data_IF_465236673045
#
_entry.id   IF_465236673045
#
_cell.length_a   1.000
_cell.length_b   1.000
_cell.length_c   1.000
_cell.angle_alpha   90.00
_cell.angle_beta   90.00
_cell.angle_gamma   90.00
#
_symmetry.space_group_name_H-M   'P 1'
#
loop_
_entity.id
_entity.type
_entity.pdbx_description
1 polymer ?
#
# COMPACT_ATOMS: atom_id res chain seq x y z
N UNK A 1 -3.36 8.21 26.08
CA UNK A 1 -4.61 8.80 24.95
C UNK A 1 -4.08 9.50 23.83
N UNK A 2 -4.88 8.85 22.75
CA UNK A 2 -4.13 9.55 21.49
C UNK A 2 -4.21 10.85 21.36
N UNK A 3 -3.11 11.63 20.49
CA UNK A 3 -2.95 12.82 20.63
C UNK A 3 -3.80 13.61 19.84
N UNK A 4 -5.02 12.59 19.12
CA UNK A 4 -5.95 13.33 18.36
C UNK A 4 -7.18 12.44 18.98
N UNK A 5 -8.58 12.79 19.19
CA UNK A 5 -9.52 12.84 19.52
C UNK A 5 -10.24 12.03 18.13
N UNK A 6 -10.20 12.70 16.88
CA UNK A 6 -10.70 12.73 15.43
C UNK A 6 -9.90 12.28 14.58
N UNK A 7 -10.27 11.87 13.02
CA UNK A 7 -9.96 11.42 11.63
C UNK A 7 -9.67 13.18 11.35
N UNK A 8 -10.46 14.08 11.71
CA UNK A 8 -10.61 15.34 11.11
C UNK A 8 -9.23 16.27 11.97
N UNK A 9 -8.72 15.76 13.21
CA UNK A 9 -8.23 16.63 13.87
C UNK A 9 -6.62 16.15 12.89
N UNK A 10 -6.28 14.83 12.48
CA UNK A 10 -5.23 14.23 11.83
C UNK A 10 -4.96 14.70 10.61
N UNK A 11 -5.88 14.77 9.49
CA UNK A 11 -6.28 15.61 8.59
C UNK A 11 -5.60 16.54 8.85
N UNK A 12 -5.95 17.68 9.42
CA UNK A 12 -5.80 19.14 10.01
C UNK A 12 -4.48 19.25 10.20
N UNK A 13 -3.66 17.77 11.02
CA UNK A 13 -2.59 18.44 11.86
C UNK A 13 -1.07 17.98 10.64
N UNK A 14 -1.65 17.22 9.41
CA UNK A 14 -1.41 16.58 8.06
C UNK A 14 -1.02 17.67 7.30
N UNK A 15 -2.40 18.56 7.27
CA UNK A 15 -2.09 19.10 6.10
C UNK A 15 -1.33 20.80 6.19
N UNK A 16 -1.00 20.76 7.52
CA UNK A 16 -0.25 22.11 8.26
C UNK A 16 1.42 21.60 8.03
N UNK A 17 1.44 20.46 8.23
CA UNK A 17 2.81 19.78 8.19
C UNK A 17 3.19 19.40 6.95
N UNK A 18 2.88 19.15 5.88
CA UNK A 18 3.09 18.59 4.60
C UNK A 18 3.59 19.82 3.41
N UNK A 19 4.36 19.75 2.62
CA UNK A 19 4.41 21.06 1.79
C UNK A 19 3.02 20.33 0.56
N UNK A 20 2.72 22.03 0.21
CA UNK A 20 1.77 22.13 -0.76
C UNK A 20 1.86 20.81 -1.92
N UNK A 21 2.70 20.42 -2.52
CA UNK A 21 2.90 19.54 -3.56
C UNK A 21 2.97 17.95 -3.06
N UNK A 22 3.44 17.91 -1.91
CA UNK A 22 2.85 16.44 -0.92
C UNK A 22 1.46 16.44 0.05
N UNK A 23 1.22 17.42 -0.26
CA UNK A 23 -0.71 17.34 0.05
C UNK A 23 -1.38 17.14 -1.08
N UNK A 24 -0.82 17.99 -2.35
CA UNK A 24 -1.66 17.59 -3.33
C UNK A 24 -1.46 16.32 -3.68
N UNK A 25 -0.58 15.68 -3.67
CA UNK A 25 -0.11 14.42 -4.29
C UNK A 25 -1.31 13.41 -2.96
N UNK A 26 -1.11 13.68 -1.98
CA UNK A 26 -2.02 12.69 -1.04
C UNK A 26 -3.20 12.66 -1.21
N UNK A 27 -3.50 13.81 -1.39
CA UNK A 27 -5.30 14.02 -1.62
C UNK A 27 -5.86 14.19 -2.91
N UNK A 28 -4.99 14.29 -4.14
CA UNK A 28 -5.22 14.39 -5.31
C UNK A 28 -5.70 13.49 -6.33
N UNK A 29 -6.30 13.03 -7.43
CA UNK A 29 -6.25 12.27 -8.08
C UNK A 29 -6.10 12.47 -9.71
N UNK A 30 -6.16 11.28 -11.01
CA UNK A 30 -6.01 11.82 -11.95
C UNK A 30 -7.01 12.61 -12.83
N UNK A 31 -6.47 13.10 -14.15
CA UNK A 31 -7.12 14.17 -14.65
C UNK A 31 -8.28 14.96 -14.25
N UNK A 32 -9.42 15.24 -13.84
CA UNK A 32 -10.27 16.01 -13.58
C UNK A 32 -10.81 15.77 -12.12
N UNK A 33 -9.93 14.55 -11.93
CA UNK A 33 -10.46 14.00 -10.46
C UNK A 33 -12.10 13.15 -10.52
N UNK A 34 -12.76 12.55 -11.17
CA UNK A 34 -13.84 12.23 -11.59
C UNK A 34 -13.79 10.87 -10.84
N UNK A 35 -13.18 10.26 -11.36
CA UNK A 35 -12.58 8.67 -10.69
C UNK A 35 -13.05 8.69 -9.12
N UNK A 36 -11.91 9.85 -8.58
CA UNK A 36 -11.68 10.00 -7.26
C UNK A 36 -12.84 10.16 -6.18
N UNK A 37 -13.84 11.56 -6.95
CA UNK A 37 -14.77 12.03 -6.30
C UNK A 37 -16.15 10.66 -6.38
N UNK A 38 -16.04 9.50 -7.58
CA UNK A 38 -17.25 8.79 -7.63
C UNK A 38 -16.25 7.50 -6.55
N UNK A 39 -15.30 7.40 -6.51
CA UNK A 39 -14.97 6.41 -5.25
C UNK A 39 -16.10 7.10 -3.74
N UNK A 40 -15.41 8.05 -3.46
CA UNK A 40 -15.97 8.77 -2.51
C UNK A 40 -17.47 8.37 -2.22
N UNK A 41 -18.27 9.04 -3.92
CA UNK A 41 -20.05 8.76 -3.30
C UNK A 41 -20.21 7.37 -2.97
N UNK A 42 -19.19 6.27 -3.86
CA UNK A 42 -19.45 4.74 -3.73
C UNK A 42 -19.62 4.32 -2.19
N UNK A 43 -18.30 4.53 -1.43
CA UNK A 43 -18.34 4.43 -0.52
C UNK A 43 -19.64 5.05 0.74
N UNK A 44 -19.80 6.55 0.73
CA UNK A 44 -20.81 7.01 1.08
C UNK A 44 -22.22 6.95 0.99
N UNK A 45 -22.24 5.57 -0.20
CA UNK A 45 -23.94 5.12 -0.13
C UNK A 45 -23.88 3.87 0.61
N UNK A 46 -22.74 3.32 1.21
CA UNK A 46 -22.75 2.26 1.72
C UNK A 46 -23.22 2.44 3.33
N UNK A 47 -24.49 1.93 3.80
CA UNK A 47 -25.07 2.10 4.93
C UNK A 47 -25.00 0.57 6.01
N UNK A 48 -24.84 0.70 7.32
CA UNK A 48 -24.59 -0.52 8.21
C UNK A 48 -26.37 -0.64 8.39
N UNK A 49 -26.47 -1.96 8.75
CA UNK A 49 -27.94 -2.57 8.98
C UNK A 49 -27.78 -2.82 10.36
N UNK A 50 -28.28 -2.25 10.98
CA UNK A 50 -28.15 -2.05 12.64
C UNK A 50 -29.13 -3.91 13.19
N UNK A 51 -28.42 -4.54 14.00
CA UNK A 51 -29.47 -5.03 14.93
C UNK A 51 -29.46 -5.12 15.54
N UNK A 52 -30.91 -4.82 16.82
CA UNK A 52 -30.98 -4.38 17.97
C UNK A 52 -31.12 -5.91 18.86
N UNK A 53 -31.21 -5.45 19.90
CA UNK A 53 -31.33 -6.78 21.45
C UNK A 53 -30.11 -7.80 20.98
N UNK A 54 -29.02 -7.71 20.36
CA UNK A 54 -28.01 -8.25 20.54
C UNK A 54 -26.94 -8.36 22.03
N UNK A 55 -26.49 -8.93 22.50
CA UNK A 55 -25.44 -8.95 23.66
C UNK A 55 -23.99 -8.19 23.14
N UNK A 56 -23.75 -7.55 22.91
CA UNK A 56 -22.39 -6.70 22.42
C UNK A 56 -21.55 -6.34 23.63
N UNK A 57 -21.70 -6.57 24.84
CA UNK A 57 -20.66 -6.38 25.76
C UNK A 57 -19.31 -7.08 25.55
N UNK A 58 -19.10 -8.11 24.60
CA UNK A 58 -17.86 -8.86 24.46
C UNK A 58 -17.84 -8.52 22.73
N UNK A 59 -16.80 -7.93 22.05
CA UNK A 59 -16.59 -8.51 21.06
C UNK A 59 -15.59 -9.19 19.77
N UNK A 60 -15.50 -9.78 19.47
CA UNK A 60 -14.15 -10.43 18.72
C UNK A 60 -14.25 -9.89 16.95
N UNK A 61 -13.30 -9.00 16.94
CA UNK A 61 -13.04 -8.56 15.25
C UNK A 61 -12.15 -9.55 14.78
N UNK A 62 -11.25 -10.68 15.26
CA UNK A 62 -10.14 -11.54 14.83
C UNK A 62 -10.75 -12.49 13.75
N UNK A 63 -9.96 -12.32 12.75
CA UNK A 63 -10.05 -13.09 11.36
C UNK A 63 -9.11 -13.45 11.06
N UNK A 64 -9.20 -14.47 9.89
CA UNK A 64 -7.97 -14.81 8.87
C UNK A 64 -7.85 -13.93 7.91
N UNK A 65 -6.61 -13.52 7.96
CA UNK A 65 -6.32 -12.78 6.75
C UNK A 65 -5.02 -13.15 5.76
N UNK A 66 -5.35 -13.80 4.71
CA UNK A 66 -4.10 -14.72 3.96
C UNK A 66 -3.31 -15.43 4.22
N UNK A 67 -4.28 -16.38 5.30
CA UNK A 67 -3.78 -17.24 5.87
C UNK A 67 -3.03 -17.24 7.32
N UNK A 68 -2.91 -15.88 7.88
CA UNK A 68 -3.06 -15.46 9.08
C UNK A 68 -3.87 -14.88 9.79
N UNK A 69 -4.05 -15.00 11.37
CA UNK A 69 -4.81 -14.55 12.11
C UNK A 69 -4.41 -13.16 12.35
N UNK A 70 -5.43 -12.19 12.34
CA UNK A 70 -5.61 -10.86 12.06
C UNK A 70 -6.32 -10.00 12.91
N UNK A 71 -6.47 -9.07 13.95
CA UNK A 71 -6.81 -8.85 15.04
C UNK A 71 -8.36 -8.20 14.56
N UNK A 72 -8.15 -7.68 13.28
CA UNK A 72 -9.67 -7.09 12.50
C UNK A 72 -9.27 -7.30 11.08
N UNK A 73 -10.40 -7.29 10.66
CA UNK A 73 -10.74 -7.72 9.02
C UNK A 73 -10.19 -6.41 8.17
N UNK A 74 -8.72 -6.07 8.44
CA UNK A 74 -8.44 -4.73 7.93
C UNK A 74 -7.44 -5.02 7.96
N UNK A 75 -6.78 -4.38 6.33
CA UNK A 75 -4.63 -4.67 6.23
C UNK A 75 -4.39 -3.21 5.99
N UNK A 76 -3.23 -2.90 6.14
CA UNK A 76 -2.42 -1.23 5.48
C UNK A 76 -1.78 -1.92 4.06
N UNK A 77 -2.30 -1.28 3.23
CA UNK A 77 -2.50 -1.08 1.95
C UNK A 77 -1.06 -0.70 1.33
N UNK A 78 -0.27 -1.48 0.17
CA UNK A 78 0.82 -0.54 0.04
C UNK A 78 0.76 0.59 -0.44
N UNK A 79 1.84 1.67 -0.23
CA UNK A 79 1.60 2.78 -0.85
C UNK A 79 2.94 3.18 -0.84
N UNK A 80 3.39 4.00 -1.96
CA UNK A 80 4.29 4.37 -2.77
C UNK A 80 4.82 5.55 -1.99
N UNK A 81 5.90 6.30 -1.81
CA UNK A 81 6.63 7.33 -1.93
C UNK A 81 5.59 7.70 -0.04
N UNK A 82 6.06 7.21 0.78
CA UNK A 82 5.74 7.27 2.42
C UNK A 82 6.68 8.14 2.93
N UNK A 83 7.71 8.11 2.38
CA UNK A 83 8.66 8.89 2.74
C UNK A 83 8.92 10.60 2.67
N UNK A 84 7.52 10.80 1.86
CA UNK A 84 7.49 12.31 1.46
C UNK A 84 6.34 12.63 2.05
N UNK A 85 6.00 11.79 3.11
CA UNK A 85 4.57 12.00 3.62
C UNK A 85 4.79 12.14 5.33
N UNK A 86 5.58 11.25 5.68
CA UNK A 86 5.99 10.96 6.86
C UNK A 86 7.94 10.75 7.20
N UNK A 87 8.23 11.17 7.92
CA UNK A 87 9.77 10.75 7.80
C UNK A 87 10.73 9.66 8.33
N UNK A 88 9.22 8.66 8.99
CA UNK A 88 9.61 7.22 9.17
C UNK A 88 9.28 6.13 7.96
N UNK A 89 8.35 6.76 7.14
CA UNK A 89 7.81 6.18 5.71
C UNK A 89 7.02 4.94 5.94
N UNK A 90 7.83 4.12 5.58
CA UNK A 90 7.07 2.63 5.82
C UNK A 90 7.37 1.63 6.65
N UNK A 91 8.33 2.79 7.38
CA UNK A 91 8.65 1.73 9.27
C UNK A 91 7.40 2.04 9.97
N UNK A 92 6.88 3.62 9.91
CA UNK A 92 5.59 4.35 10.66
C UNK A 92 4.65 3.04 10.78
N UNK A 93 4.39 2.70 8.85
CA UNK A 93 3.03 1.59 8.82
C UNK A 93 3.61 0.40 9.41
N UNK A 94 4.29 -0.42 8.80
CA UNK A 94 4.78 -1.60 9.53
C UNK A 94 4.89 -2.01 11.07
N UNK A 95 5.81 -0.63 11.60
CA UNK A 95 5.75 -1.00 12.96
C UNK A 95 4.45 -0.43 13.92
N UNK A 96 3.31 0.18 13.03
CA UNK A 96 2.22 0.20 13.50
C UNK A 96 0.66 -0.90 13.49
N UNK A 97 1.35 -0.89 12.32
CA UNK A 97 0.66 -3.04 12.00
C UNK A 97 0.92 -4.39 12.78
N UNK A 98 2.29 -4.34 13.39
CA UNK A 98 3.00 -4.99 14.10
C UNK A 98 2.41 -4.94 15.69
N UNK A 99 2.67 -3.59 16.25
CA UNK A 99 1.55 -3.21 17.35
C UNK A 99 0.18 -3.19 17.86
N UNK A 100 -0.59 -3.17 16.53
CA UNK A 100 -2.09 -3.54 16.44
C UNK A 100 -2.08 -4.44 16.00
N UNK A 101 -1.21 -5.77 15.55
CA UNK A 101 -1.74 -7.37 15.29
C UNK A 101 -2.86 -7.51 13.73
N UNK A 102 -2.02 -6.63 13.35
CA UNK A 102 -2.98 -6.93 11.40
C UNK A 102 -1.82 -6.96 10.59
N UNK A 103 -1.90 -7.37 9.36
CA UNK A 103 -1.30 -7.47 8.02
C UNK A 103 -1.22 -5.74 7.41
N UNK A 104 0.47 -5.55 7.10
CA UNK A 104 0.88 -4.70 5.79
C UNK A 104 1.37 -5.35 5.02
N UNK A 105 1.57 -4.25 3.82
CA UNK A 105 2.27 -4.23 2.70
C UNK A 105 2.82 -3.56 2.35
N UNK A 106 4.20 -3.73 1.82
CA UNK A 106 5.43 -3.05 1.46
C UNK A 106 5.27 -2.73 0.17
N UNK A 107 5.36 -1.46 -0.31
CA UNK A 107 5.35 -1.46 -1.53
C UNK A 107 7.30 -1.28 -1.82
N UNK A 108 7.49 -1.48 -3.42
CA UNK A 108 8.72 -1.38 -3.60
C UNK A 108 8.92 0.03 -4.23
N UNK A 109 8.30 1.30 -4.10
CA UNK A 109 8.46 2.25 -4.56
C UNK A 109 8.39 3.10 -3.41
N UNK A 110 8.78 2.85 -1.98
CA UNK A 110 8.76 3.29 -0.68
C UNK A 110 10.14 3.27 0.02
N UNK A 111 10.44 4.21 1.01
CA UNK A 111 11.58 3.81 2.42
C UNK A 111 10.73 4.02 3.78
N UNK A 112 11.80 3.00 4.59
CA UNK A 112 12.78 2.19 4.10
C UNK A 112 12.18 0.99 3.34
N UNK A 113 13.08 0.07 2.71
CA UNK A 113 13.20 -0.80 1.82
C UNK A 113 12.80 -2.14 2.39
N UNK A 114 12.76 -3.45 1.56
CA UNK A 114 12.17 -4.36 1.97
C UNK A 114 13.08 -5.18 2.89
N UNK A 115 14.62 -4.82 2.79
CA UNK A 115 15.72 -5.90 3.98
C UNK A 115 15.06 -5.02 5.60
N UNK A 116 15.12 -3.26 5.29
CA UNK A 116 15.46 -2.97 6.54
C UNK A 116 13.81 -3.07 7.08
N UNK A 117 12.41 -2.94 6.39
CA UNK A 117 11.34 -3.51 7.11
C UNK A 117 10.92 -4.53 7.67
N UNK A 118 11.98 -5.75 6.84
CA UNK A 118 12.26 -7.16 7.44
C UNK A 118 12.89 -7.20 8.87
N UNK A 119 14.12 -6.48 9.12
CA UNK A 119 14.88 -6.72 10.08
C UNK A 119 14.45 -5.70 11.45
N UNK A 120 13.76 -5.09 11.18
CA UNK A 120 12.89 -4.41 12.41
C UNK A 120 11.62 -4.32 12.74
N UNK A 121 11.01 -5.20 11.86
CA UNK A 121 9.31 -6.17 12.36
C UNK A 121 9.36 -7.57 11.99
N UNK A 122 8.41 -8.15 12.79
CA UNK A 122 8.19 -9.40 13.17
C UNK A 122 7.03 -10.04 12.37
N UNK A 123 6.13 -8.88 12.21
CA UNK A 123 4.61 -9.14 11.71
C UNK A 123 4.60 -10.18 10.28
N UNK A 124 3.31 -10.69 10.06
CA UNK A 124 2.75 -11.13 8.75
C UNK A 124 2.81 -9.79 8.13
N UNK A 125 3.75 -10.26 6.79
CA UNK A 125 3.69 -8.88 6.03
C UNK A 125 3.95 -9.21 4.43
N UNK A 126 3.38 -8.67 3.33
CA UNK A 126 3.23 -8.77 2.13
C UNK A 126 4.28 -7.76 1.00
N UNK A 127 4.93 -8.33 0.39
CA UNK A 127 5.27 -7.48 -0.64
C UNK A 127 4.84 -7.32 -1.85
N UNK A 128 4.61 -5.79 -1.88
CA UNK A 128 4.48 -5.25 -3.28
C UNK A 128 5.27 -4.61 -4.60
N UNK A 129 5.23 -5.68 -5.60
CA UNK A 129 6.07 -4.78 -6.74
C UNK A 129 5.14 -4.21 -7.95
N UNK A 130 6.22 -3.16 -8.30
CA UNK A 130 6.43 -2.33 -9.48
C UNK A 130 7.36 -3.22 -10.13
N UNK A 131 6.73 -4.25 -11.45
CA UNK A 131 8.24 -4.49 -12.47
C UNK A 131 8.94 -3.59 -13.37
N UNK A 132 10.04 -3.28 -12.83
CA UNK A 132 10.60 -2.45 -13.84
C UNK A 132 12.29 -3.11 -14.56
N UNK A 133 12.09 -4.51 -14.48
CA UNK A 133 13.34 -5.59 -15.41
C UNK A 133 12.46 -6.66 -15.81
N UNK A 134 13.46 -7.78 -16.53
CA UNK A 134 12.86 -8.71 -16.78
C UNK A 134 12.71 -9.81 -15.73
N UNK A 135 12.45 -10.84 -16.07
CA UNK A 135 12.22 -11.95 -15.44
C UNK A 135 13.26 -12.45 -14.57
N UNK A 136 14.50 -12.32 -14.88
CA UNK A 136 15.76 -12.55 -13.88
C UNK A 136 15.72 -11.67 -12.61
N UNK A 137 15.47 -10.24 -13.05
CA UNK A 137 15.42 -9.20 -11.94
C UNK A 137 14.20 -9.10 -11.12
N UNK A 138 13.16 -10.36 -11.56
CA UNK A 138 11.41 -10.64 -10.49
C UNK A 138 12.39 -11.69 -10.24
N UNK A 139 12.50 -12.59 -10.71
CA UNK A 139 13.18 -13.96 -9.60
C UNK A 139 14.10 -13.21 -8.81
N UNK A 140 14.94 -12.31 -8.41
CA UNK A 140 16.03 -12.10 -7.30
C UNK A 140 15.05 -11.31 -6.56
N UNK A 141 14.21 -10.90 -6.92
CA UNK A 141 13.26 -9.81 -5.52
C UNK A 141 12.32 -10.76 -5.13
N UNK A 142 11.85 -12.00 -5.80
CA UNK A 142 10.81 -12.90 -5.49
C UNK A 142 11.67 -13.61 -4.25
N UNK A 143 13.18 -14.01 -4.78
CA UNK A 143 13.62 -15.12 -4.05
C UNK A 143 13.75 -14.05 -2.28
N UNK A 144 14.75 -12.63 -2.64
CA UNK A 144 14.76 -11.88 -1.49
C UNK A 144 13.43 -11.64 -0.52
N UNK A 145 12.22 -11.66 -1.25
CA UNK A 145 10.93 -11.00 -0.78
C UNK A 145 10.62 -12.82 -0.07
N UNK A 146 10.99 -13.98 0.09
CA UNK A 146 10.85 -15.20 0.30
C UNK A 146 11.97 -15.26 1.80
N UNK A 147 13.26 -14.84 1.40
CA UNK A 147 14.19 -15.06 2.29
C UNK A 147 14.37 -14.33 3.39
N UNK A 148 13.42 -13.56 3.58
CA UNK A 148 13.03 -11.93 4.44
C UNK A 148 11.70 -12.21 4.78
N UNK A 149 11.44 -13.50 4.93
CA UNK A 149 10.00 -13.77 5.22
C UNK A 149 8.58 -13.74 5.24
N UNK A 150 8.63 -12.66 3.53
CA UNK A 150 7.60 -11.97 3.13
C UNK A 150 6.29 -13.55 3.37
N UNK A 151 4.54 -13.19 3.52
CA UNK A 151 3.83 -14.55 3.35
C UNK A 151 3.48 -14.20 2.21
N UNK A 152 3.33 -13.47 1.54
CA UNK A 152 2.48 -13.38 0.19
C UNK A 152 3.63 -12.39 -0.76
N UNK A 153 3.15 -12.49 -2.21
CA UNK A 153 3.71 -11.60 -2.86
C UNK A 153 2.43 -10.47 -3.87
N UNK A 154 2.61 -9.43 -3.99
CA UNK A 154 1.70 -8.41 -4.56
C UNK A 154 2.13 -8.50 -5.95
N UNK A 155 1.75 -8.32 -7.28
CA UNK A 155 1.90 -7.83 -8.61
C UNK A 155 0.97 -6.94 -8.76
N UNK A 156 1.47 -5.51 -9.07
CA UNK A 156 0.50 -4.74 -9.77
C UNK A 156 0.51 -4.55 -11.17
N UNK A 157 -0.76 -4.55 -11.42
CA UNK A 157 -0.81 -4.90 -12.97
C UNK A 157 -1.85 -3.90 -13.49
N UNK A 158 -2.23 -2.73 -12.83
CA UNK A 158 -3.54 -1.87 -13.19
C UNK A 158 -2.42 -0.45 -13.53
N UNK A 159 -1.31 -0.44 -13.86
CA UNK A 159 -0.46 0.74 -13.90
C UNK A 159 0.61 0.74 -15.06
N UNK A 160 -0.25 0.50 -16.59
CA UNK A 160 1.11 0.39 -17.82
C UNK A 160 1.50 1.32 -18.24
N UNK A 161 0.74 2.95 -17.23
CA UNK A 161 1.02 3.80 -17.65
C UNK A 161 1.08 5.35 -16.65
N UNK A 162 1.97 5.93 -16.29
CA UNK A 162 2.05 6.80 -15.40
C UNK A 162 0.49 7.85 -15.78
N UNK A 163 -0.28 7.89 -14.16
CA UNK A 163 -1.46 8.92 -14.32
C UNK A 163 -1.52 10.48 -14.62
N UNK A 164 -1.89 10.91 -15.42
CA UNK A 164 -1.76 12.60 -15.33
C UNK A 164 -2.52 12.98 -14.04
N UNK A 165 -1.51 13.69 -13.19
CA UNK A 165 -2.38 14.15 -11.94
C UNK A 165 -2.02 15.67 -12.28
N UNK A 166 -3.49 16.74 -12.30
CA UNK A 166 -2.81 18.09 -12.83
C UNK A 166 -2.18 18.63 -11.88
N UNK A 167 -2.55 18.38 -10.31
CA UNK A 167 -1.82 19.34 -9.47
C UNK A 167 -0.83 19.15 -9.00
N UNK A 168 -0.29 17.98 -9.42
CA UNK A 168 1.47 17.60 -9.18
C UNK A 168 1.95 18.42 -10.63
N UNK A 169 1.51 18.34 -11.62
CA UNK A 169 1.90 18.77 -12.77
C UNK A 169 2.06 20.44 -12.37
N UNK A 170 1.17 21.07 -12.16
CA UNK A 170 0.92 22.74 -12.13
C UNK A 170 1.93 23.32 -10.67
N UNK A 171 2.05 22.39 -9.94
CA UNK A 171 2.86 22.10 -8.93
C UNK A 171 4.44 21.76 -9.19
N UNK A 172 4.81 21.09 -10.25
CA UNK A 172 5.98 20.36 -10.65
C UNK A 172 6.31 19.68 -9.64
N UNK A 173 5.40 19.06 -8.57
CA UNK A 173 5.89 17.73 -7.72
C UNK A 173 6.54 16.75 -8.33
N UNK A 174 7.06 15.87 -7.71
CA UNK A 174 7.56 14.52 -7.79
C UNK A 174 7.92 14.35 -6.72
N UNK A 175 6.58 13.01 -6.30
CA UNK A 175 6.75 11.69 -5.27
C UNK A 175 7.98 11.26 -5.14
N UNK A 176 8.55 10.92 -4.01
CA UNK A 176 9.99 10.20 -3.86
C UNK A 176 10.13 8.84 -4.72
N UNK A 177 9.01 8.26 -4.91
CA UNK A 177 9.36 7.17 -5.47
C UNK A 177 8.77 7.07 -6.81
N UNK A 178 8.68 8.17 -7.23
CA UNK A 178 8.37 8.56 -8.99
C UNK A 178 10.06 8.75 -9.05
N UNK A 179 10.20 9.44 -8.13
CA UNK A 179 11.51 10.63 -8.36
C UNK A 179 12.84 9.18 -8.45
N UNK A 180 12.26 8.43 -7.98
CA UNK A 180 13.84 6.93 -7.50
C UNK A 180 13.82 5.82 -9.09
N UNK A 181 12.56 6.15 -9.10
CA UNK A 181 12.04 4.46 -10.21
C UNK A 181 11.56 4.92 -11.45
N UNK A 182 12.17 5.86 -12.59
CA UNK A 182 11.34 6.77 -13.64
C UNK A 182 12.50 5.68 -14.91
N UNK A 183 12.96 4.47 -14.46
CA UNK A 183 13.49 3.93 -15.34
C UNK A 183 12.22 2.44 -15.86
N UNK A 184 12.63 1.47 -16.71
CA UNK A 184 11.82 0.62 -16.68
C UNK A 184 10.62 0.20 -16.73
N UNK A 185 9.45 1.30 -17.16
CA UNK A 185 8.49 1.29 -17.40
C UNK A 185 8.05 0.32 -18.53
N UNK A 186 8.39 0.14 -19.43
CA UNK A 186 8.11 -0.90 -20.64
C UNK A 186 7.77 -1.84 -20.07
N UNK A 187 8.60 -2.85 -19.10
CA UNK A 187 8.50 -4.25 -18.65
C UNK A 187 6.81 -3.95 -17.86
N UNK A 188 7.19 -2.57 -17.19
CA UNK A 188 5.64 -3.03 -16.04
C UNK A 188 4.23 -2.52 -17.21
N UNK A 189 4.57 -2.03 -18.50
CA UNK A 189 3.55 -2.33 -19.56
C UNK A 189 3.35 -3.55 -20.34
N UNK A 190 4.37 -4.29 -19.97
CA UNK A 190 4.59 -5.60 -20.78
C UNK A 190 3.83 -6.72 -19.71
N UNK A 191 3.49 -6.39 -19.02
CA UNK A 191 2.57 -7.70 -18.11
C UNK A 191 1.87 -8.10 -18.56
N UNK A 192 1.36 -9.83 -18.56
CA UNK A 192 0.60 -10.13 -18.97
C UNK A 192 0.14 -11.62 -18.47
N UNK A 193 -0.79 -12.61 -18.71
CA UNK A 193 -0.99 -13.77 -17.98
C UNK A 193 0.03 -14.51 -18.41
N UNK A 194 0.86 -14.71 -18.85
CA UNK A 194 2.17 -15.55 -19.05
C UNK A 194 3.20 -15.31 -18.13
N UNK A 195 3.21 -14.17 -17.36
CA UNK A 195 3.66 -13.54 -16.51
C UNK A 195 3.13 -13.87 -15.04
N UNK A 196 2.39 -14.49 -15.12
CA UNK A 196 1.22 -14.65 -13.72
C UNK A 196 1.95 -16.29 -13.66
N UNK A 197 1.11 -16.78 -15.10
CA UNK A 197 1.52 -18.45 -14.90
C UNK A 197 3.32 -18.64 -14.74
N UNK A 198 4.15 -18.40 -15.25
CA UNK A 198 5.32 -18.69 -14.94
C UNK A 198 5.88 -18.28 -13.75
N UNK A 199 5.12 -17.15 -12.76
CA UNK A 199 5.46 -17.10 -11.46
C UNK A 199 4.84 -18.03 -10.95
N UNK A 200 3.03 -18.57 -10.96
CA UNK A 200 2.86 -19.69 -10.26
C UNK A 200 3.49 -21.16 -10.70
N UNK A 201 4.32 -20.78 -11.81
CA UNK A 201 4.49 -22.25 -12.26
C UNK A 201 6.35 -21.93 -11.17
N UNK A 202 7.02 -21.35 -10.83
CA UNK A 202 8.30 -21.19 -10.12
C UNK A 202 8.10 -21.19 -8.82
N UNK A 203 6.79 -20.67 -8.36
CA UNK A 203 6.95 -20.05 -6.57
C UNK A 203 5.89 -20.79 -5.83
N UNK A 204 6.06 -21.29 -4.32
CA UNK A 204 5.00 -21.54 -3.79
C UNK A 204 4.37 -20.01 -3.41
N UNK A 205 4.76 -19.29 -2.66
CA UNK A 205 4.68 -18.24 -2.60
C UNK A 205 3.00 -17.68 -2.89
N UNK A 206 2.17 -17.41 -2.30
CA UNK A 206 0.91 -17.06 -2.66
C UNK A 206 0.93 -15.44 -3.68
N UNK A 207 0.73 -15.51 -4.83
CA UNK A 207 0.51 -14.28 -5.30
C UNK A 207 -0.92 -13.91 -5.32
N UNK A 208 -0.81 -12.22 -5.25
CA UNK A 208 -1.83 -11.91 -5.62
C UNK A 208 -1.81 -10.09 -6.48
N UNK A 209 -2.81 -10.24 -7.54
CA UNK A 209 -2.64 -9.57 -9.06
C UNK A 209 -4.12 -8.78 -8.48
#
# INVERSE_FOLDING_TARGET
MSEFATLHEIVKAAHRNLSPGAWDYLTGGADTETALLRNRMALDSLAFRPRVLNDVREIDLSTNVHGVNSRLPIILAPMGSLDALDPGGAMSVAKAAEDFGVVSYLSSVTRPGIEEIAAETTHDKVFQLYVRGDRDWIADIVNKAIDLGYIHFCLTVDVALYSRRERDLIKRYKPSGRARNNEGWEFQAGLNWDLVKWFKDTWDIPLIV
#
